data_IF_416209248604
#
_entry.id   IF_416209248604
#
_cell.length_a   1.000
_cell.length_b   1.000
_cell.length_c   1.000
_cell.angle_alpha   90.00
_cell.angle_beta   90.00
_cell.angle_gamma   90.00
#
_symmetry.space_group_name_H-M   'P 1'
#
loop_
_entity.id
_entity.type
_entity.pdbx_description
1 polymer ?
#
# COMPACT_ATOMS: atom_id res chain seq x y z
N UNK A 1 -11.96 6.07 9.79
CA UNK A 1 -13.12 6.91 8.97
C UNK A 1 -14.14 6.85 9.29
N UNK A 2 -15.02 5.83 9.65
CA UNK A 2 -16.09 6.17 10.51
C UNK A 2 -16.20 6.78 12.27
N UNK A 3 -15.34 6.23 12.86
CA UNK A 3 -15.40 6.83 13.95
C UNK A 3 -14.92 8.31 14.07
N UNK A 4 -14.02 8.68 12.73
CA UNK A 4 -14.25 10.43 12.78
C UNK A 4 -15.06 11.10 12.65
N UNK A 5 -15.84 10.46 11.62
CA UNK A 5 -16.82 11.23 10.91
C UNK A 5 -17.92 11.04 12.07
N UNK A 6 -18.73 9.68 12.87
CA UNK A 6 -19.52 9.56 13.66
C UNK A 6 -19.33 9.86 14.61
N UNK A 7 -17.88 9.84 15.71
CA UNK A 7 -17.37 9.53 16.96
C UNK A 7 -18.13 8.16 17.34
N UNK A 8 -18.25 8.11 18.82
CA UNK A 8 -19.30 6.33 19.04
C UNK A 8 -20.24 5.75 18.45
N UNK A 9 -20.49 4.71 17.75
CA UNK A 9 -21.45 4.52 17.12
C UNK A 9 -21.29 2.92 17.53
N UNK A 10 -23.07 2.71 17.72
CA UNK A 10 -23.32 1.11 17.98
C UNK A 10 -22.64 -0.01 16.73
N UNK A 11 -22.37 -0.86 17.67
CA UNK A 11 -21.66 -2.34 16.87
C UNK A 11 -22.17 -2.81 15.39
N UNK A 12 -23.42 -2.71 15.58
CA UNK A 12 -24.72 -3.06 14.14
C UNK A 12 -24.66 -1.80 13.31
N UNK A 13 -25.03 -0.59 13.85
CA UNK A 13 -24.47 0.70 13.27
C UNK A 13 -23.34 0.53 12.03
N UNK A 14 -22.25 0.34 13.00
CA UNK A 14 -21.17 0.71 12.45
C UNK A 14 -20.97 -0.07 11.18
N UNK A 15 -21.74 -1.55 11.05
CA UNK A 15 -21.41 -2.65 10.43
C UNK A 15 -22.35 -2.09 8.87
N UNK A 16 -23.71 -1.77 9.57
CA UNK A 16 -24.10 -0.67 8.38
C UNK A 16 -23.61 -0.30 7.62
N UNK A 17 -23.04 0.76 8.64
CA UNK A 17 -22.56 1.95 7.89
C UNK A 17 -21.26 1.81 7.18
N UNK A 18 -20.63 0.76 7.18
CA UNK A 18 -19.25 0.33 6.87
C UNK A 18 -19.69 -0.20 5.57
N UNK A 19 -20.86 -1.24 5.51
CA UNK A 19 -21.14 -2.21 4.65
C UNK A 19 -21.35 -0.91 3.37
N UNK A 20 -22.38 0.23 3.49
CA UNK A 20 -22.70 1.18 2.56
C UNK A 20 -21.69 1.90 2.13
N UNK A 21 -20.35 2.05 3.19
CA UNK A 21 -19.58 3.19 2.38
C UNK A 21 -18.60 2.32 1.41
N UNK A 22 -18.77 1.10 1.92
CA UNK A 22 -18.02 0.32 0.85
C UNK A 22 -18.13 0.10 -0.55
N UNK A 23 -19.49 0.07 -0.61
CA UNK A 23 -20.80 0.00 -1.71
C UNK A 23 -20.78 0.95 -2.58
N UNK A 24 -20.25 2.47 -1.73
CA UNK A 24 -20.44 3.86 -2.38
C UNK A 24 -18.85 3.62 -3.06
N UNK A 25 -17.80 3.36 -1.67
CA UNK A 25 -16.85 3.43 -2.35
C UNK A 25 -16.26 2.56 -3.43
N UNK A 26 -16.59 1.68 -3.85
CA UNK A 26 -16.61 0.93 -5.17
C UNK A 26 -17.03 1.35 -6.31
N UNK A 27 -18.07 1.65 -6.15
CA UNK A 27 -18.78 2.41 -7.46
C UNK A 27 -17.92 3.22 -8.00
N UNK A 28 -17.22 3.94 -6.80
CA UNK A 28 -16.14 5.35 -7.08
C UNK A 28 -14.71 5.37 -7.26
N UNK A 29 -14.17 3.78 -7.18
CA UNK A 29 -13.00 3.28 -7.04
C UNK A 29 -11.96 3.92 -7.59
N UNK A 30 -12.25 4.53 -8.86
CA UNK A 30 -11.16 5.07 -9.43
C UNK A 30 -11.88 6.35 -10.19
N UNK A 31 -12.63 6.80 -10.09
CA UNK A 31 -13.08 8.42 -10.70
C UNK A 31 -12.16 9.59 -10.54
N UNK A 32 -11.59 9.20 -9.42
CA UNK A 32 -10.15 10.28 -9.00
C UNK A 32 -8.94 9.85 -8.87
N UNK A 33 -8.86 8.62 -9.50
CA UNK A 33 -7.47 7.78 -9.21
C UNK A 33 -6.98 7.99 -10.21
N UNK A 34 -5.77 8.04 -10.05
CA UNK A 34 -4.54 7.78 -11.04
C UNK A 34 -3.16 7.55 -10.78
N UNK A 35 -2.24 6.86 -11.73
CA UNK A 35 -1.07 6.82 -11.59
C UNK A 35 0.03 7.92 -11.82
N UNK A 36 0.53 8.00 -10.29
CA UNK A 36 1.18 9.22 -10.31
C UNK A 36 2.54 9.38 -10.77
N UNK A 37 3.32 10.69 -11.46
CA UNK A 37 4.19 10.58 -11.70
C UNK A 37 5.35 10.19 -12.25
N UNK A 38 6.11 9.89 -13.21
CA UNK A 38 7.25 8.68 -12.91
C UNK A 38 6.79 7.07 -12.07
N UNK A 39 5.59 6.49 -11.69
CA UNK A 39 5.56 5.12 -11.15
C UNK A 39 5.41 4.08 -12.44
N UNK A 40 4.75 4.65 -13.28
CA UNK A 40 4.99 4.07 -14.54
C UNK A 40 6.36 3.52 -15.27
N UNK A 41 7.49 4.45 -15.36
CA UNK A 41 8.50 4.22 -15.43
C UNK A 41 9.47 3.31 -14.47
N UNK A 42 9.30 3.53 -13.11
CA UNK A 42 9.55 2.94 -12.31
C UNK A 42 9.17 1.41 -12.28
N UNK A 43 8.04 0.78 -12.69
CA UNK A 43 7.15 -0.46 -12.74
C UNK A 43 7.93 -1.10 -13.85
N UNK A 44 7.87 -0.36 -14.92
CA UNK A 44 8.46 -0.97 -16.15
C UNK A 44 10.33 -1.23 -16.22
N UNK A 45 10.68 -0.87 -15.48
CA UNK A 45 12.19 -0.69 -14.92
C UNK A 45 12.29 -1.95 -14.28
N UNK A 46 11.64 -1.97 -13.33
CA UNK A 46 11.81 -3.07 -12.34
C UNK A 46 11.63 -5.05 -12.84
N UNK A 47 9.92 -4.63 -13.92
CA UNK A 47 9.46 -5.93 -14.70
C UNK A 47 11.15 -6.21 -16.14
N UNK A 48 11.60 -5.19 -16.57
CA UNK A 48 12.27 -5.06 -17.05
C UNK A 48 14.03 -5.79 -16.60
N UNK A 49 14.07 -5.57 -15.22
CA UNK A 49 14.96 -6.27 -14.34
C UNK A 49 15.10 -7.81 -13.86
N UNK A 50 13.51 -8.04 -13.90
CA UNK A 50 12.81 -9.46 -13.17
C UNK A 50 12.87 -9.13 -11.95
N UNK A 51 12.66 -8.11 -11.40
CA UNK A 51 12.12 -7.68 -9.85
C UNK A 51 10.75 -8.52 -9.45
N UNK A 52 10.52 -9.17 -8.71
CA UNK A 52 9.56 -9.43 -8.27
C UNK A 52 8.36 -8.10 -7.52
N UNK A 53 7.61 -7.94 -8.00
CA UNK A 53 6.87 -6.72 -6.96
C UNK A 53 5.30 -7.28 -6.88
N UNK A 54 5.35 -7.35 -5.34
CA UNK A 54 3.85 -7.25 -4.42
C UNK A 54 3.36 -5.78 -3.98
N UNK A 55 2.16 -6.24 -4.41
CA UNK A 55 1.26 -4.93 -4.01
C UNK A 55 0.47 -5.35 -2.59
N UNK A 56 1.19 -4.46 -1.48
CA UNK A 56 1.04 -4.79 0.29
C UNK A 56 0.21 -3.42 0.41
N UNK A 57 -1.68 -3.45 0.77
CA UNK A 57 -2.16 -1.95 0.54
C UNK A 57 -3.30 -2.53 2.14
N UNK A 58 -3.69 -1.77 3.04
CA UNK A 58 -4.45 -2.07 4.08
C UNK A 58 -5.56 -1.54 3.72
N UNK A 59 -5.47 -1.65 2.32
CA UNK A 59 -7.08 -1.29 1.69
C UNK A 59 -7.87 -2.86 1.76
N UNK A 60 -8.88 -3.67 1.80
CA UNK A 60 -9.48 -4.84 1.10
C UNK A 60 -8.97 -5.42 -0.19
N UNK A 61 -8.64 -6.86 0.02
CA UNK A 61 -7.89 -7.31 -1.12
C UNK A 61 -8.40 -7.22 -2.52
N UNK A 62 -9.96 -7.22 -2.86
CA UNK A 62 -10.50 -7.13 -4.11
C UNK A 62 -10.68 -5.86 -4.65
N UNK A 63 -10.79 -4.61 -3.89
CA UNK A 63 -10.73 -3.14 -4.10
C UNK A 63 -9.34 -2.69 -4.55
N UNK A 64 -8.22 -3.86 -4.05
CA UNK A 64 -6.88 -3.20 -4.48
C UNK A 64 -6.89 -3.94 -5.74
N UNK A 65 -7.46 -4.99 -6.10
CA UNK A 65 -7.41 -5.88 -7.44
C UNK A 65 -7.88 -5.07 -8.43
N UNK A 66 -9.15 -4.90 -7.92
CA UNK A 66 -10.16 -4.07 -8.90
C UNK A 66 -9.50 -2.75 -9.17
N UNK A 67 -8.94 -1.44 -8.20
CA UNK A 67 -7.94 -0.64 -8.80
C UNK A 67 -6.79 -0.33 -9.18
N UNK A 68 -5.90 -1.69 -9.08
CA UNK A 68 -5.36 -1.85 -10.19
C UNK A 68 -5.09 -2.07 -11.42
N UNK A 69 -6.36 -2.57 -11.62
CA UNK A 69 -6.88 -2.89 -13.05
C UNK A 69 -7.42 -2.04 -13.71
N UNK A 70 -8.32 -1.08 -13.24
CA UNK A 70 -9.11 0.16 -13.17
C UNK A 70 -7.57 1.10 -13.92
N UNK A 71 -6.43 0.82 -13.13
CA UNK A 71 -5.67 1.61 -13.45
C UNK A 71 -4.16 1.11 -14.79
N UNK A 72 -4.51 0.11 -14.94
CA UNK A 72 -4.22 -0.90 -16.40
C UNK A 72 -2.65 -0.81 -15.82
N UNK A 73 -2.19 -1.10 -14.19
CA UNK A 73 -0.92 -1.67 -13.86
C UNK A 73 -1.07 -2.71 -13.21
N UNK A 74 -2.23 -3.82 -12.52
CA UNK A 74 -2.49 -5.08 -12.45
C UNK A 74 -1.18 -6.12 -12.37
N UNK A 75 -0.85 -6.14 -14.02
CA UNK A 75 0.06 -7.08 -14.53
C UNK A 75 1.21 -6.76 -14.56
N UNK A 76 2.07 -5.84 -13.31
CA UNK A 76 3.32 -6.09 -12.58
C UNK A 76 3.19 -6.65 -11.74
N UNK A 77 2.15 -6.81 -10.82
CA UNK A 77 2.37 -7.30 -9.28
C UNK A 77 2.03 -8.68 -9.83
N UNK A 78 2.61 -9.58 -9.20
CA UNK A 78 2.59 -11.02 -9.20
C UNK A 78 1.84 -11.61 -7.70
N UNK A 79 1.97 -10.70 -6.87
CA UNK A 79 1.03 -10.89 -5.16
C UNK A 79 0.68 -9.66 -5.43
N UNK A 80 -0.56 -9.79 -4.55
CA UNK A 80 -1.53 -8.46 -4.21
C UNK A 80 -1.94 -8.83 -2.82
N UNK A 81 -1.31 -8.38 -1.64
CA UNK A 81 -2.02 -8.69 0.15
C UNK A 81 -2.61 -7.41 0.45
N UNK A 82 -4.29 -7.93 0.81
CA UNK A 82 -5.20 -6.51 1.31
C UNK A 82 -4.93 -6.35 2.20
N UNK A 83 -5.69 -5.32 3.68
CA UNK A 83 -6.10 -5.52 4.38
C UNK A 83 -6.90 -6.36 5.10
N UNK A 84 -7.24 -7.29 4.28
CA UNK A 84 -8.41 -8.89 5.22
C UNK A 84 -8.01 -9.72 4.44
N UNK A 85 -6.74 -9.94 3.52
CA UNK A 85 -6.07 -11.02 3.45
C UNK A 85 -5.42 -12.16 4.30
N UNK A 86 -4.87 -11.53 5.19
CA UNK A 86 -3.98 -12.23 6.56
C UNK A 86 -4.44 -11.80 7.89
N UNK A 87 -4.64 -12.25 8.81
CA UNK A 87 -4.84 -11.89 10.06
C UNK A 87 -4.40 -10.57 10.63
N UNK A 88 -3.54 -10.00 10.20
CA UNK A 88 -2.90 -8.62 10.65
C UNK A 88 -2.43 -7.97 9.26
N UNK A 89 -2.48 -6.38 8.91
CA UNK A 89 -1.94 -5.49 8.10
C UNK A 89 -1.19 -4.67 8.68
N UNK A 90 -0.69 -3.74 7.71
CA UNK A 90 0.14 -2.40 8.10
C UNK A 90 -0.16 -1.93 9.30
N UNK A 91 0.56 -1.57 10.49
CA UNK A 91 2.10 -1.79 10.74
C UNK A 91 2.45 -2.81 11.12
N UNK A 92 1.58 -4.07 11.59
CA UNK A 92 2.14 -5.11 11.93
C UNK A 92 3.24 -5.64 10.63
N UNK A 93 4.24 -6.55 10.81
CA UNK A 93 4.90 -7.00 9.58
C UNK A 93 4.43 -8.14 8.97
N UNK A 94 3.69 -8.56 9.47
CA UNK A 94 2.79 -9.99 8.40
C UNK A 94 3.02 -9.79 6.94
N UNK A 95 2.26 -8.79 6.57
CA UNK A 95 2.33 -8.83 5.15
C UNK A 95 3.39 -8.66 4.25
N UNK A 96 4.33 -7.80 4.96
CA UNK A 96 5.44 -8.12 4.03
C UNK A 96 6.54 -9.18 4.21
N UNK A 97 6.58 -10.16 5.97
CA UNK A 97 7.09 -11.66 5.86
C UNK A 97 6.75 -12.49 4.83
N UNK A 98 5.02 -12.56 4.95
CA UNK A 98 4.29 -13.33 3.79
C UNK A 98 4.56 -13.00 2.31
N UNK A 99 4.95 -12.10 1.95
CA UNK A 99 5.11 -11.42 0.40
C UNK A 99 6.47 -11.87 0.18
N UNK A 100 7.81 -11.66 1.04
CA UNK A 100 9.19 -12.49 1.05
C UNK A 100 9.28 -14.00 0.97
N UNK A 101 8.12 -14.44 1.70
CA UNK A 101 8.32 -16.40 2.03
C UNK A 101 7.39 -16.40 0.78
N UNK A 102 6.31 -15.43 -0.29
CA UNK A 102 5.77 -15.81 -1.82
C UNK A 102 7.13 -15.58 -2.58
N UNK A 103 7.82 -15.05 -2.49
CA UNK A 103 8.62 -14.41 -3.35
C UNK A 103 10.24 -15.99 -2.98
N UNK A 104 10.48 -15.99 -2.17
CA UNK A 104 11.58 -16.73 -1.38
C UNK A 104 12.81 -15.89 -1.60
N UNK A 105 12.69 -14.36 -0.86
CA UNK A 105 13.56 -13.27 -0.69
C UNK A 105 13.87 -13.25 0.40
N UNK A 106 15.09 -12.77 0.99
CA UNK A 106 15.78 -12.57 1.97
C UNK A 106 15.91 -11.28 2.47
N UNK A 107 15.72 -10.45 3.93
CA UNK A 107 15.75 -9.15 3.77
C UNK A 107 16.35 -8.18 3.23
N UNK A 108 18.19 -8.02 2.88
CA UNK A 108 18.56 -7.61 2.17
C UNK A 108 18.01 -7.88 0.48
N UNK A 109 17.40 -8.56 0.33
CA UNK A 109 16.62 -8.50 -1.37
C UNK A 109 15.36 -7.85 -0.93
N UNK A 110 14.94 -7.21 -0.18
CA UNK A 110 13.32 -7.01 -0.11
C UNK A 110 13.73 -5.32 0.36
N UNK A 111 12.72 -4.51 -0.52
CA UNK A 111 12.25 -3.27 -0.44
C UNK A 111 10.97 -2.73 -0.16
N UNK A 112 10.77 -1.77 0.33
CA UNK A 112 9.42 -1.66 0.76
C UNK A 112 9.39 -0.05 0.02
N UNK A 113 8.54 0.40 -0.80
CA UNK A 113 8.14 1.87 -1.18
C UNK A 113 6.58 1.83 -0.49
N UNK A 114 6.84 2.54 0.33
CA UNK A 114 6.02 3.36 0.59
C UNK A 114 5.28 4.81 1.08
N UNK A 115 4.01 5.54 1.72
CA UNK A 115 3.66 6.22 1.56
C UNK A 115 3.07 7.26 2.75
N UNK A 116 2.87 6.12 3.82
CA UNK A 116 2.58 6.05 5.18
C UNK A 116 3.60 5.77 6.37
N UNK A 117 3.17 6.30 7.92
CA UNK A 117 4.01 5.78 8.68
C UNK A 117 3.61 4.46 9.09
N UNK A 118 2.60 3.66 8.81
CA UNK A 118 2.52 1.91 8.69
C UNK A 118 3.16 1.62 7.76
N UNK A 119 3.69 1.98 6.67
CA UNK A 119 4.75 1.28 5.23
C UNK A 119 6.03 1.08 6.46
N UNK A 120 6.56 2.65 6.98
CA UNK A 120 8.03 2.57 7.44
C UNK A 120 8.28 1.26 8.78
N UNK A 121 6.87 1.64 9.77
CA UNK A 121 6.57 0.88 10.98
C UNK A 121 6.34 -0.85 10.63
N UNK A 122 6.14 -1.50 9.39
CA UNK A 122 6.25 -2.88 8.86
C UNK A 122 7.38 -3.14 8.39
N UNK A 123 7.97 -2.30 7.63
CA UNK A 123 9.15 -2.31 7.45
C UNK A 123 10.11 -2.57 8.02
N UNK A 124 10.41 -1.60 8.72
CA UNK A 124 11.29 -1.52 10.48
C UNK A 124 11.05 -3.01 11.33
N UNK A 125 10.02 -3.18 11.70
CA UNK A 125 9.11 -4.27 12.48
C UNK A 125 9.72 -5.69 11.57
N UNK A 126 9.83 -6.24 10.01
CA UNK A 126 10.33 -6.69 8.82
C UNK A 126 11.85 -7.09 8.68
N UNK A 127 12.65 -5.92 9.34
CA UNK A 127 13.54 -5.57 9.30
C UNK A 127 14.22 -5.54 7.77
N UNK A 128 13.49 -5.00 6.74
CA UNK A 128 13.56 -4.55 5.72
C UNK A 128 13.75 -3.17 5.45
N UNK A 129 14.75 -2.58 4.44
CA UNK A 129 14.68 -1.49 3.84
C UNK A 129 13.32 -0.46 3.68
N UNK A 130 13.17 0.35 3.98
CA UNK A 130 12.06 1.51 3.32
C UNK A 130 11.80 3.32 2.82
N UNK A 131 11.84 2.88 1.65
CA UNK A 131 11.82 4.60 1.03
C UNK A 131 10.09 4.91 0.83
N UNK A 132 9.83 6.03 1.33
CA UNK A 132 8.81 6.78 0.71
C UNK A 132 8.33 7.36 0.18
N UNK A 133 7.19 8.16 -0.38
CA UNK A 133 6.91 9.38 -1.44
C UNK A 133 6.57 10.29 -0.56
N UNK A 134 6.75 11.21 -0.50
CA UNK A 134 6.80 12.77 -0.25
C UNK A 134 5.24 13.13 -0.80
N UNK A 135 4.62 12.59 -1.95
CA UNK A 135 2.59 12.74 -2.36
C UNK A 135 1.62 11.74 -1.87
N UNK A 136 2.72 11.06 -0.99
CA UNK A 136 1.38 10.10 -0.45
C UNK A 136 0.25 10.35 0.55
N UNK A 137 -0.56 9.50 0.87
CA UNK A 137 -1.37 9.88 1.91
C UNK A 137 -0.78 9.37 3.34
N UNK A 138 -0.42 10.20 4.20
CA UNK A 138 0.10 10.16 5.88
C UNK A 138 -0.98 10.24 6.88
N UNK A 139 -2.07 10.40 6.77
CA UNK A 139 -3.28 10.42 7.65
C UNK A 139 -3.12 12.10 7.79
N UNK A 140 -2.69 13.32 7.01
CA UNK A 140 -2.63 14.31 7.55
C UNK A 140 -1.41 14.58 7.83
N UNK A 141 -0.36 13.59 8.83
CA UNK A 141 1.21 13.74 9.27
C UNK A 141 1.56 14.05 8.27
N UNK A 142 2.93 15.04 8.41
CA UNK A 142 4.33 15.12 7.87
C UNK A 142 4.83 13.78 7.65
N UNK A 143 5.79 12.61 6.32
CA UNK A 143 5.97 11.65 6.45
C UNK A 143 7.42 12.00 7.04
N UNK A 144 8.02 13.20 6.98
CA UNK A 144 9.43 13.41 7.57
C UNK A 144 9.60 13.25 9.26
N UNK A 145 7.94 13.69 9.94
CA UNK A 145 8.23 12.88 11.16
C UNK A 145 7.85 11.88 11.78
N UNK A 146 7.97 10.94 10.53
CA UNK A 146 7.56 9.27 10.72
C UNK A 146 9.47 8.49 11.07
N UNK A 147 10.39 9.34 10.76
CA UNK A 147 11.53 9.03 10.91
C UNK A 147 11.85 7.59 9.44
N UNK A 148 11.47 8.39 8.20
CA UNK A 148 11.63 7.66 7.29
C UNK A 148 13.26 7.42 6.67
N UNK A 149 13.46 6.38 6.26
CA UNK A 149 15.13 5.70 5.62
C UNK A 149 15.48 7.17 4.03
N UNK A 150 14.78 6.95 3.82
CA UNK A 150 14.81 8.07 2.88
C UNK A 150 13.12 8.19 1.73
N UNK A 151 13.26 9.56 1.69
CA UNK A 151 12.09 10.41 1.09
C UNK A 151 12.31 10.52 -0.42
N UNK A 152 11.57 10.21 -1.45
CA UNK A 152 11.53 11.01 -2.42
C UNK A 152 10.07 11.42 -2.91
N UNK A 153 10.57 12.52 -4.45
CA UNK A 153 9.65 12.94 -4.65
C UNK A 153 8.85 12.35 -5.87
N UNK A 154 9.83 11.69 -6.65
CA UNK A 154 9.11 10.89 -7.70
C UNK A 154 9.93 9.36 -7.53
N UNK A 155 9.08 8.34 -8.06
CA UNK A 155 9.98 7.08 -8.10
C UNK A 155 11.05 6.73 -9.19
N UNK A 156 10.39 7.44 -9.92
CA UNK A 156 11.83 7.17 -10.55
C UNK A 156 13.06 8.28 -10.61
N UNK A 157 13.21 8.61 -9.59
CA UNK A 157 14.10 8.99 -9.19
C UNK A 157 15.53 7.86 -8.23
N UNK A 158 14.73 6.67 -8.31
CA UNK A 158 15.39 5.70 -7.79
C UNK A 158 15.79 4.80 -8.89
N UNK A 159 15.98 5.21 -10.04
CA UNK A 159 16.17 4.53 -11.48
C UNK A 159 17.49 4.69 -12.06
N UNK A 160 18.27 5.49 -10.79
CA UNK A 160 19.90 5.99 -11.16
C UNK A 160 20.60 4.37 -11.45
#
# INVERSE_FOLDING_TARGET
VLHFLFGHIEPEKHQQLLKKYLEVYEQELCVYSRVFDGVQAFLDTCKNRHIEMACVTNKPEHLAKELLQKLQIDHYFSLVVGGDSLALRKPDPLPLLHSMQVFNTTQPQTLMVGDSKNDIEAARRAGIDCIVVSYGYNHGENIYDSDPQQVVDRLDQLLV
#
